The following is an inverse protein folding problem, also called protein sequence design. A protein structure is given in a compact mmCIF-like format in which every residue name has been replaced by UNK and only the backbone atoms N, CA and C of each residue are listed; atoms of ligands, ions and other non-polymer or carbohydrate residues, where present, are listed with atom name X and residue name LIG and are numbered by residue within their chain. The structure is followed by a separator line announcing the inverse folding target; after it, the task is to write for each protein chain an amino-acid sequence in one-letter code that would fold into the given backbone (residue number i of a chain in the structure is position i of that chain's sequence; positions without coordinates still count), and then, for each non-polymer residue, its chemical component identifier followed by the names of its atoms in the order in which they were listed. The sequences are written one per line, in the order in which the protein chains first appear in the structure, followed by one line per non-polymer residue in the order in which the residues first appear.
data_IF_899825004139
#
_entry.id   IF_899825004139
#
_cell.length_a   1.000
_cell.length_b   1.000
_cell.length_c   1.000
_cell.angle_alpha   90.00
_cell.angle_beta   90.00
_cell.angle_gamma   90.00
#
_symmetry.space_group_name_H-M   'P 1'
#
loop_
_entity.id
_entity.type
_entity.pdbx_description
1 polymer ?
#
# COMPACT_ATOMS: atom_id res chain seq x y z
N UNK A 1 8.32 -3.88 20.89
CA UNK A 1 8.45 -4.23 19.54
C UNK A 1 6.45 -3.47 19.03
N UNK A 2 6.79 -2.58 18.16
CA UNK A 2 5.41 -1.93 18.07
C UNK A 2 5.04 -3.30 17.19
N UNK A 3 3.54 -3.56 17.71
CA UNK A 3 3.14 -4.64 16.77
C UNK A 3 2.00 -3.47 16.23
N UNK A 4 1.87 -2.84 15.31
CA UNK A 4 0.94 -2.34 14.73
C UNK A 4 0.27 -3.37 14.13
N UNK A 5 -1.06 -3.44 15.26
CA UNK A 5 -2.41 -4.22 15.05
C UNK A 5 -2.42 -3.42 13.73
N UNK A 6 -2.85 -4.80 12.69
CA UNK A 6 -3.17 -4.09 11.20
C UNK A 6 -5.18 -4.17 11.75
N UNK A 7 -5.66 -2.84 12.12
CA UNK A 7 -6.85 -2.84 11.88
C UNK A 7 -7.87 -3.31 10.99
N UNK A 8 -8.34 -4.47 10.83
CA UNK A 8 -9.03 -5.25 9.68
C UNK A 8 -9.91 -4.06 8.75
N UNK A 9 -10.30 -3.30 9.39
CA UNK A 9 -11.06 -2.52 9.10
C UNK A 9 -10.48 -1.29 7.52
N UNK A 10 -9.05 -0.79 7.36
CA UNK A 10 -8.44 -0.16 6.87
C UNK A 10 -7.31 -0.66 5.48
N UNK A 11 -7.27 -1.78 5.75
CA UNK A 11 -6.12 -2.72 4.36
C UNK A 11 -6.84 -1.83 2.91
N UNK A 12 -6.39 -1.65 1.60
CA UNK A 12 -6.95 -1.42 0.08
C UNK A 12 -5.87 -1.88 -0.26
N UNK A 13 -6.16 -2.46 -1.65
CA UNK A 13 -5.29 -2.99 -2.77
C UNK A 13 -4.85 -2.47 -3.46
N UNK A 14 -3.65 -2.62 -3.83
CA UNK A 14 -2.93 -1.59 -4.96
C UNK A 14 -3.48 -0.80 -5.94
N UNK A 15 -4.70 -1.41 -6.15
CA UNK A 15 -5.22 -0.36 -7.12
C UNK A 15 -6.08 0.56 -6.34
N UNK A 16 -6.37 0.37 -5.04
CA UNK A 16 -7.47 1.69 -4.58
C UNK A 16 -6.20 2.32 -3.93
N UNK A 17 -5.30 2.02 -3.85
CA UNK A 17 -4.23 3.09 -3.38
C UNK A 17 -3.89 3.98 -4.47
N UNK A 18 -3.33 3.24 -5.55
CA UNK A 18 -3.40 3.87 -6.63
C UNK A 18 -4.12 4.65 -7.27
N UNK A 19 -5.57 4.68 -7.51
CA UNK A 19 -6.63 5.33 -7.45
C UNK A 19 -6.86 6.65 -6.25
N UNK A 20 -5.97 6.19 -4.84
CA UNK A 20 -6.33 7.45 -3.59
C UNK A 20 -5.38 8.24 -3.72
N UNK A 21 -4.18 7.96 -3.92
CA UNK A 21 -2.66 9.12 -4.18
C UNK A 21 -2.80 9.58 -6.03
N UNK A 22 -3.55 9.05 -6.73
CA UNK A 22 -3.41 9.43 -8.25
C UNK A 22 -2.48 8.72 -8.91
N UNK A 23 -2.01 8.19 -8.86
CA UNK A 23 -0.72 6.85 -9.51
C UNK A 23 -1.02 5.64 -10.21
N UNK A 24 -0.62 5.37 -11.00
CA UNK A 24 -0.98 4.20 -11.62
C UNK A 24 -0.04 2.93 -10.36
N UNK A 25 -0.81 1.93 -10.86
CA UNK A 25 -0.42 0.62 -10.21
C UNK A 25 0.80 0.15 -10.67
N UNK A 26 1.54 0.57 -11.33
CA UNK A 26 2.61 -0.11 -11.68
C UNK A 26 3.67 1.22 -10.72
N UNK A 27 3.56 1.89 -10.49
CA UNK A 27 4.10 2.96 -9.26
C UNK A 27 4.22 2.19 -8.21
N UNK A 28 2.73 2.12 -7.71
CA UNK A 28 2.57 1.99 -6.26
C UNK A 28 4.07 -0.11 -6.10
N UNK A 29 3.33 -0.87 -7.01
CA UNK A 29 4.09 -1.98 -6.72
C UNK A 29 5.71 -1.58 -7.18
N UNK A 30 6.07 -0.81 -7.71
CA UNK A 30 7.49 -0.17 -7.90
C UNK A 30 7.71 0.53 -6.47
N UNK A 31 7.07 1.01 -5.66
CA UNK A 31 7.82 1.58 -3.90
C UNK A 31 7.28 0.33 -3.26
N UNK A 32 7.00 -0.60 -3.92
CA UNK A 32 6.62 -1.95 -2.71
C UNK A 32 8.04 -2.76 -3.03
N UNK A 33 7.96 -2.87 -4.00
CA UNK A 33 9.77 -3.57 -4.47
C UNK A 33 10.93 -2.64 -3.87
N UNK A 34 10.81 -1.27 -4.02
CA UNK A 34 11.83 -0.70 -3.51
C UNK A 34 11.84 -0.52 -2.02
N UNK A 35 11.17 -1.37 -1.35
CA UNK A 35 10.62 -1.33 0.07
C UNK A 35 10.11 0.02 0.88
N UNK A 36 9.85 0.77 0.11
CA UNK A 36 9.24 2.15 0.66
C UNK A 36 7.68 1.86 0.79
N UNK A 37 7.04 1.51 0.75
CA UNK A 37 5.77 0.46 0.64
C UNK A 37 5.83 -0.98 1.41
N UNK A 38 5.34 -1.11 2.31
CA UNK A 38 5.63 -2.27 3.05
C UNK A 38 3.94 -2.82 3.22
N UNK A 39 3.64 -4.13 2.29
CA UNK A 39 2.71 -4.63 2.40
C UNK A 39 1.86 -5.17 3.80
N UNK A 40 1.16 -5.23 3.66
CA UNK A 40 0.36 -5.63 5.24
C UNK A 40 0.40 -7.13 4.85
N UNK A 41 -0.45 -7.89 3.35
CA UNK A 41 -0.37 -9.25 3.30
C UNK A 41 -0.77 -9.40 1.57
N UNK A 42 -0.37 -10.22 1.38
CA UNK A 42 -0.36 -10.65 -0.14
C UNK A 42 -1.73 -11.78 -0.20
N UNK A 43 -3.02 -11.35 -0.82
CA UNK A 43 -3.87 -12.26 -0.91
C UNK A 43 -3.67 -13.75 -1.70
N UNK A 44 -3.93 -14.48 -1.66
CA UNK A 44 -4.02 -15.49 -2.45
C UNK A 44 -5.20 -15.53 -3.57
N UNK A 45 -4.75 -15.23 -4.71
CA UNK A 45 -5.68 -15.18 -5.35
C UNK A 45 -4.50 -15.30 -7.29
N UNK A 46 -5.48 -15.52 -8.27
CA UNK A 46 -5.03 -15.05 -9.60
C UNK A 46 -3.99 -13.66 -9.56
N UNK A 47 -3.91 -12.84 -9.49
CA UNK A 47 -3.58 -11.77 -9.46
C UNK A 47 -2.42 -11.20 -8.22
N UNK A 48 -2.72 -12.27 -7.22
CA UNK A 48 -2.15 -11.81 -6.16
C UNK A 48 -1.73 -10.90 -5.36
N UNK A 49 -2.40 -10.14 -5.26
CA UNK A 49 -2.97 -8.42 -4.89
C UNK A 49 -2.47 -8.33 -3.53
N UNK A 50 -1.58 -7.49 -3.43
CA UNK A 50 -0.58 -6.28 -2.28
C UNK A 50 -1.96 -6.34 -1.42
N UNK A 51 -2.26 -6.37 -0.12
CA UNK A 51 -2.90 -5.25 0.78
C UNK A 51 -1.82 -4.44 1.40
N UNK A 52 -2.49 -3.34 1.59
CA UNK A 52 -1.50 -2.14 2.15
C UNK A 52 -2.36 -1.41 3.35
N UNK A 53 -1.67 -1.00 4.39
CA UNK A 53 -2.58 -0.05 5.15
C UNK A 53 -2.59 1.31 4.77
N UNK A 54 -3.82 1.78 4.52
CA UNK A 54 -4.47 2.88 3.97
C UNK A 54 -3.36 4.44 4.25
N UNK A 55 -2.97 4.50 5.76
CA UNK A 55 -2.40 5.36 6.04
C UNK A 55 -1.19 5.32 5.75
N UNK A 56 -0.27 4.41 5.12
CA UNK A 56 0.81 4.47 5.01
C UNK A 56 1.07 4.70 3.62
N UNK A 57 0.41 4.62 2.62
CA UNK A 57 0.04 5.17 1.24
C UNK A 57 -0.69 6.64 1.42
N UNK A 58 -1.25 7.00 2.17
CA UNK A 58 -1.04 9.05 2.49
C UNK A 58 0.30 9.02 3.02
N UNK A 59 0.80 8.57 3.95
CA UNK A 59 2.01 9.14 4.52
C UNK A 59 2.89 9.52 3.28
N UNK A 60 3.01 8.35 2.74
CA UNK A 60 4.61 8.37 1.66
C UNK A 60 4.47 9.16 0.52
N UNK A 61 2.83 9.35 0.09
CA UNK A 61 2.13 10.37 -0.85
C UNK A 61 2.33 12.10 -0.19
N UNK A 62 2.56 11.95 0.76
CA UNK A 62 2.74 13.49 1.87
C UNK A 62 3.99 13.74 1.78
N UNK A 63 4.83 12.53 1.93
CA UNK A 63 6.24 13.37 2.19
C UNK A 63 6.77 13.06 0.74
N UNK A 64 6.71 13.10 -0.13
CA UNK A 64 7.17 12.93 -1.79
C UNK A 64 6.20 14.67 -2.20
N UNK A 65 5.59 14.97 -1.68
CA UNK A 65 5.14 16.33 -2.06
C UNK A 65 5.84 17.46 -1.67
N UNK A 66 6.56 17.48 -0.59
CA UNK A 66 7.88 18.12 0.28
C UNK A 66 8.85 18.62 -0.79
#
# INVERSE_FOLDING_TARGET
MPKTEPNPSIEITVAEAAALIGVDRKTVLRQIAAGELIPTRKLPGRTGSYLLARSDVQRLAAERVS
#
